data_IF_336064660385
#
_entry.id   IF_336064660385
#
_cell.length_a   1.000
_cell.length_b   1.000
_cell.length_c   1.000
_cell.angle_alpha   90.00
_cell.angle_beta   90.00
_cell.angle_gamma   90.00
#
_symmetry.space_group_name_H-M   'P 1'
#
loop_
_entity.id
_entity.type
_entity.pdbx_description
1 polymer ?
#
# COMPACT_ATOMS: atom_id res chain seq x y z
N UNK A 1 16.46 -8.10 4.70
CA UNK A 1 16.97 -7.05 5.44
C UNK A 1 16.82 -5.57 4.24
N UNK A 2 16.66 -5.59 3.33
CA UNK A 2 16.28 -4.51 2.37
C UNK A 2 15.20 -4.20 2.18
N UNK A 3 14.08 -5.35 1.78
CA UNK A 3 12.51 -5.37 1.94
C UNK A 3 11.47 -4.62 3.37
N UNK A 4 12.64 -4.79 4.63
CA UNK A 4 12.07 -4.35 5.59
C UNK A 4 12.46 -2.96 6.13
N UNK A 5 13.23 -2.41 5.64
CA UNK A 5 14.07 -0.95 5.40
C UNK A 5 13.37 -0.15 4.60
N UNK A 6 13.33 -0.57 3.22
CA UNK A 6 11.92 0.22 2.41
C UNK A 6 10.47 0.12 2.63
N UNK A 7 9.98 -0.92 3.30
CA UNK A 7 8.77 -0.58 4.21
C UNK A 7 8.60 0.49 4.52
N UNK A 8 9.44 0.40 6.01
CA UNK A 8 9.95 1.26 7.25
C UNK A 8 9.67 2.80 6.50
N UNK A 9 10.51 3.02 5.74
CA UNK A 9 10.94 4.14 5.08
C UNK A 9 9.50 5.18 4.32
N UNK A 10 8.90 3.69 3.49
CA UNK A 10 7.60 4.50 3.16
C UNK A 10 6.15 4.27 3.84
N UNK A 11 6.79 3.86 5.13
CA UNK A 11 5.09 3.77 5.78
C UNK A 11 5.84 5.40 6.98
N UNK A 12 7.12 5.83 7.47
CA UNK A 12 7.27 6.65 7.74
C UNK A 12 6.90 7.97 6.71
N UNK A 13 7.51 7.70 5.77
CA UNK A 13 7.49 9.27 4.64
C UNK A 13 6.38 9.68 4.25
N UNK A 14 5.83 8.30 3.76
CA UNK A 14 4.12 8.60 2.64
C UNK A 14 3.23 8.32 3.79
N UNK A 15 3.39 7.64 4.45
CA UNK A 15 1.88 7.36 6.04
C UNK A 15 2.23 7.94 6.68
N UNK A 16 3.32 8.96 7.48
CA UNK A 16 3.69 9.57 8.62
C UNK A 16 3.14 8.43 9.95
N UNK A 17 3.63 7.37 9.57
CA UNK A 17 3.40 6.21 11.08
C UNK A 17 4.55 6.26 11.32
N UNK A 18 4.94 6.48 12.19
CA UNK A 18 6.54 6.07 13.44
C UNK A 18 5.79 5.10 14.24
N UNK A 19 5.63 3.77 13.27
CA UNK A 19 6.57 2.50 13.96
C UNK A 19 7.55 2.18 14.79
N UNK A 20 7.51 2.31 16.42
CA UNK A 20 8.75 2.57 16.50
C UNK A 20 9.32 1.17 16.53
N UNK A 21 9.05 0.30 16.15
CA UNK A 21 9.30 -1.92 16.11
C UNK A 21 9.71 -1.54 14.34
N UNK A 22 10.70 -1.47 14.28
CA UNK A 22 11.76 -1.47 13.21
C UNK A 22 12.04 -3.21 13.35
N UNK A 23 11.78 -3.60 14.77
CA UNK A 23 12.47 -5.41 14.82
C UNK A 23 11.22 -6.13 14.78
N UNK A 24 9.88 -5.61 14.93
CA UNK A 24 8.65 -6.50 15.12
C UNK A 24 8.57 -7.08 13.39
N UNK A 25 7.81 -7.73 13.76
CA UNK A 25 6.97 -8.69 12.07
C UNK A 25 5.46 -7.66 12.06
N UNK A 26 5.80 -6.68 11.37
CA UNK A 26 4.71 -6.13 11.30
C UNK A 26 3.59 -6.56 10.12
N UNK A 27 2.19 -6.91 11.08
CA UNK A 27 1.34 -7.22 10.21
C UNK A 27 1.26 -6.87 8.76
N UNK A 28 1.48 -5.83 8.76
CA UNK A 28 1.14 -5.13 7.14
C UNK A 28 2.60 -5.60 6.51
N UNK A 29 3.80 -5.93 7.18
CA UNK A 29 5.43 -6.46 6.17
C UNK A 29 5.01 -8.08 5.73
N UNK A 30 4.23 -8.43 6.68
CA UNK A 30 4.10 -10.16 6.14
C UNK A 30 2.86 -10.12 5.20
N UNK A 31 1.77 -8.99 5.39
CA UNK A 31 0.71 -9.04 4.43
C UNK A 31 1.25 -9.02 2.57
N UNK A 32 2.38 -7.66 2.75
CA UNK A 32 3.17 -7.39 1.70
C UNK A 32 3.90 -8.54 0.94
N UNK A 33 4.66 -8.99 2.06
CA UNK A 33 5.53 -10.48 1.30
C UNK A 33 4.96 -11.26 1.04
N UNK A 34 3.62 -11.52 1.36
CA UNK A 34 3.12 -12.52 1.24
C UNK A 34 2.16 -11.96 0.08
N UNK A 35 1.88 -11.15 -0.25
CA UNK A 35 1.44 -11.32 -1.61
C UNK A 35 2.59 -11.01 -2.68
N UNK A 36 3.58 -10.42 -2.91
CA UNK A 36 5.22 -11.00 -3.73
C UNK A 36 5.16 -12.39 -3.89
N UNK A 37 5.28 -12.94 -2.73
CA UNK A 37 5.69 -14.32 -2.84
C UNK A 37 4.09 -15.70 -3.98
N UNK A 38 3.34 -14.97 -3.25
CA UNK A 38 1.96 -15.69 -3.84
C UNK A 38 1.50 -15.80 -5.47
N UNK A 39 1.68 -13.92 -5.50
CA UNK A 39 0.82 -13.52 -7.14
C UNK A 39 2.18 -13.99 -8.05
N UNK A 40 3.09 -13.91 -7.35
CA UNK A 40 4.53 -13.98 -8.84
C UNK A 40 4.60 -15.17 -9.48
N UNK A 41 3.81 -16.42 -9.37
CA UNK A 41 3.88 -17.61 -9.85
C UNK A 41 3.05 -18.10 -10.79
N UNK A 42 1.78 -17.31 -11.39
CA UNK A 42 0.32 -17.75 -11.76
C UNK A 42 0.81 -17.73 -13.47
N UNK A 43 1.08 -18.69 -13.96
CA UNK A 43 1.02 -18.79 -15.22
C UNK A 43 -0.39 -18.58 -15.79
N UNK A 44 -1.28 -18.66 -14.66
CA UNK A 44 -3.00 -18.00 -14.93
C UNK A 44 -3.16 -16.43 -15.49
N UNK A 45 -2.24 -15.99 -14.89
CA UNK A 45 -1.92 -14.29 -14.70
C UNK A 45 -1.26 -14.14 -16.18
N UNK A 46 -0.30 -14.84 -16.78
CA UNK A 46 0.22 -14.67 -18.09
C UNK A 46 -0.74 -15.25 -18.96
N UNK A 47 -1.41 -16.34 -19.26
CA UNK A 47 -2.43 -16.36 -19.86
C UNK A 47 -3.39 -15.87 -20.35
N UNK A 48 -3.87 -15.10 -19.01
CA UNK A 48 -5.04 -14.65 -18.82
C UNK A 48 -5.04 -13.14 -19.78
N UNK A 49 -3.57 -12.45 -19.81
CA UNK A 49 -3.09 -11.47 -20.71
C UNK A 49 -3.29 -11.79 -22.09
N UNK A 50 -3.27 -12.82 -22.26
CA UNK A 50 -3.30 -13.55 -23.73
C UNK A 50 -4.52 -13.73 -24.05
N UNK A 51 -5.68 -14.18 -23.51
CA UNK A 51 -7.17 -14.11 -23.97
C UNK A 51 -8.41 -13.08 -22.96
N UNK A 52 -8.70 -12.04 -23.59
CA UNK A 52 -9.19 -11.14 -23.21
C UNK A 52 -10.92 -12.19 -22.94
N UNK A 53 -10.80 -13.15 -23.78
CA UNK A 53 -12.71 -14.16 -23.52
C UNK A 53 -12.67 -14.49 -21.85
N UNK A 54 -11.39 -14.66 -21.40
CA UNK A 54 -11.21 -15.44 -19.75
C UNK A 54 -11.45 -13.67 -18.59
N UNK A 55 -11.50 -13.08 -19.09
CA UNK A 55 -11.79 -11.59 -17.94
C UNK A 55 -12.97 -11.99 -16.79
N UNK A 56 -14.10 -12.69 -17.27
CA UNK A 56 -14.74 -13.12 -16.08
C UNK A 56 -14.38 -14.44 -14.98
N UNK A 57 -13.89 -15.46 -16.05
CA UNK A 57 -13.17 -16.33 -15.19
C UNK A 57 -11.73 -15.32 -14.53
N UNK A 58 -11.43 -14.97 -15.00
CA UNK A 58 -10.07 -14.18 -14.37
C UNK A 58 -10.52 -13.26 -13.04
N UNK A 59 -11.82 -12.55 -13.04
CA UNK A 59 -12.68 -11.87 -11.95
C UNK A 59 -12.43 -12.67 -10.53
N UNK A 60 -13.09 -14.08 -11.28
CA UNK A 60 -13.36 -15.03 -10.13
C UNK A 60 -12.36 -15.40 -9.44
N UNK A 61 -10.99 -16.09 -10.72
CA UNK A 61 -9.89 -16.26 -9.85
C UNK A 61 -8.98 -15.21 -9.36
N UNK A 62 -9.16 -14.28 -9.09
CA UNK A 62 -8.75 -12.80 -8.40
C UNK A 62 -9.44 -12.79 -7.73
N UNK A 63 -10.91 -12.99 -7.48
CA UNK A 63 -11.24 -12.94 -6.32
C UNK A 63 -11.53 -13.79 -5.29
N UNK A 64 -11.22 -15.35 -5.88
CA UNK A 64 -11.07 -16.69 -4.89
C UNK A 64 -9.83 -16.79 -4.90
N UNK A 65 -8.74 -17.03 -5.73
CA UNK A 65 -7.33 -17.92 -5.42
C UNK A 65 -5.94 -17.14 -5.52
N UNK A 66 -6.34 -15.75 -5.90
CA UNK A 66 -5.07 -15.30 -5.64
C UNK A 66 -4.66 -14.45 -4.63
N UNK A 67 -5.21 -12.78 -4.72
CA UNK A 67 -4.85 -11.97 -3.50
C UNK A 67 -6.13 -11.25 -2.70
N UNK A 68 -7.22 -11.71 -3.35
CA UNK A 68 -8.72 -10.15 -2.85
C UNK A 68 -8.29 -10.56 -1.26
N UNK A 69 -8.30 -11.72 -0.52
CA UNK A 69 -8.25 -11.59 0.80
C UNK A 69 -7.03 -10.55 1.01
N UNK A 70 -6.11 -10.76 0.71
CA UNK A 70 -4.92 -10.01 1.31
C UNK A 70 -4.85 -8.48 0.83
N UNK A 71 -5.18 -7.91 -0.35
CA UNK A 71 -5.60 -6.89 -0.83
C UNK A 71 -6.83 -5.96 0.23
N UNK A 72 -7.82 -6.81 0.93
CA UNK A 72 -9.12 -6.66 1.42
C UNK A 72 -8.43 -6.26 2.66
N UNK A 73 -7.31 -7.34 3.31
CA UNK A 73 -7.03 -6.73 4.42
C UNK A 73 -6.03 -5.56 4.62
N UNK A 74 -5.40 -5.55 3.23
CA UNK A 74 -4.48 -4.30 3.44
C UNK A 74 -5.25 -2.81 3.28
N UNK A 75 -5.92 -3.24 2.55
CA UNK A 75 -7.30 -1.97 2.67
C UNK A 75 -7.47 -1.30 3.22
N UNK A 76 -8.44 -2.37 4.30
CA UNK A 76 -8.98 -2.31 5.79
C UNK A 76 -7.75 -1.59 6.97
N UNK A 77 -6.41 -1.90 6.46
CA UNK A 77 -5.49 -1.31 7.37
C UNK A 77 -4.91 0.11 7.18
N UNK A 78 -4.94 0.34 5.44
CA UNK A 78 -4.87 1.83 5.35
C UNK A 78 -6.07 2.16 5.70
N UNK A 79 -7.32 1.99 5.35
CA UNK A 79 -8.49 3.01 6.08
C UNK A 79 -8.56 2.78 7.51
N UNK A 80 -8.19 2.06 8.28
CA UNK A 80 -7.82 2.08 9.51
C UNK A 80 -7.03 3.15 10.01
N UNK A 81 -5.74 3.20 9.69
CA UNK A 81 -4.81 4.54 9.36
C UNK A 81 -5.30 5.65 9.16
N UNK A 82 -6.27 5.74 8.26
CA UNK A 82 -6.61 6.92 7.61
C UNK A 82 -7.53 7.61 8.65
N UNK A 83 -8.50 6.76 9.12
CA UNK A 83 -9.07 7.50 10.15
C UNK A 83 -8.96 7.77 11.57
N UNK A 84 -7.76 6.78 11.35
CA UNK A 84 -6.76 7.51 12.86
C UNK A 84 -5.82 8.64 12.85
N UNK A 85 -5.34 8.99 11.78
CA UNK A 85 -4.52 10.29 11.48
C UNK A 85 -5.95 10.65 11.07
N UNK A 86 -7.21 11.45 10.41
CA UNK A 86 -7.83 12.39 10.53
C UNK A 86 -8.23 12.46 12.15
N UNK A 87 -8.30 11.43 13.08
CA UNK A 87 -8.96 11.66 14.40
C UNK A 87 -7.64 12.42 14.96
N UNK A 88 -6.61 12.13 14.57
CA UNK A 88 -5.50 13.14 15.29
C UNK A 88 -5.37 14.63 14.61
N UNK A 89 -5.69 14.58 13.97
CA UNK A 89 -5.69 15.92 13.21
C UNK A 89 -7.18 16.77 13.53
N UNK A 90 -8.30 16.47 14.12
CA UNK A 90 -9.85 16.88 14.38
C UNK A 90 -9.29 17.53 16.22
N UNK A 91 -8.36 16.92 16.67
CA UNK A 91 -8.27 17.58 17.99
C UNK A 91 -7.60 18.95 17.80
N UNK A 92 -6.65 18.87 16.89
CA UNK A 92 -5.50 20.22 16.87
C UNK A 92 -6.09 21.39 16.01
N UNK A 93 -6.81 21.62 16.04
CA UNK A 93 -7.99 22.89 15.39
C UNK A 93 -7.32 24.26 15.19
N UNK A 94 -6.16 24.64 15.51
CA UNK A 94 -5.77 25.53 15.48
C UNK A 94 -4.50 26.32 14.90
N UNK A 95 -3.89 25.24 14.64
CA UNK A 95 -2.78 25.88 13.98
C UNK A 95 -2.40 25.08 12.45
N UNK A 96 -2.60 26.62 11.32
CA UNK A 96 -2.20 26.62 9.97
C UNK A 96 -2.09 24.86 9.18
N UNK A 97 -3.05 24.90 8.35
CA UNK A 97 -2.80 23.38 7.69
C UNK A 97 -1.39 23.56 6.75
N UNK A 98 -0.56 23.33 7.47
CA UNK A 98 1.16 23.31 6.74
C UNK A 98 0.63 22.10 6.00
N UNK A 99 0.01 22.16 4.68
CA UNK A 99 -0.44 21.29 3.78
C UNK A 99 0.99 21.16 2.92
N UNK A 100 1.38 19.81 3.36
CA UNK A 100 2.38 19.50 2.38
C UNK A 100 4.02 18.58 3.16
N UNK A 101 3.59 17.86 3.96
CA UNK A 101 4.93 17.16 4.92
C UNK A 101 4.73 15.94 4.18
N UNK A 102 3.68 15.16 4.26
CA UNK A 102 3.36 13.86 3.59
C UNK A 102 2.93 13.36 2.61
N UNK A 103 2.75 12.20 1.53
CA UNK A 103 2.08 12.11 0.77
C UNK A 103 0.55 12.15 1.40
N UNK A 104 -0.04 11.52 2.52
CA UNK A 104 -0.88 11.07 2.95
C UNK A 104 -2.20 12.70 3.65
N UNK A 105 -1.40 13.70 3.68
CA UNK A 105 -2.19 14.81 4.06
C UNK A 105 -2.09 15.34 2.59
N UNK A 106 -1.21 15.39 1.01
CA UNK A 106 -2.05 15.62 -0.15
C UNK A 106 -3.43 15.07 -0.72
N UNK A 107 -2.84 13.36 -0.37
CA UNK A 107 -4.55 12.78 -0.95
C UNK A 107 -5.88 13.50 -0.14
N UNK A 108 -5.57 13.39 1.44
CA UNK A 108 -6.62 13.75 2.15
C UNK A 108 -7.13 15.24 1.92
N UNK A 109 -6.00 15.97 1.43
CA UNK A 109 -6.48 17.48 1.23
C UNK A 109 -7.23 17.53 -0.79
N UNK A 110 -6.95 16.23 -1.25
CA UNK A 110 -7.68 16.26 -2.70
C UNK A 110 -9.00 15.41 -2.04
N UNK A 111 -9.36 14.59 -1.29
CA UNK A 111 -10.55 14.06 -0.92
C UNK A 111 -11.22 15.00 -0.19
N UNK A 112 -10.45 15.88 0.36
CA UNK A 112 -11.58 17.17 0.95
C UNK A 112 -12.51 17.83 0.59
N UNK A 113 -11.20 17.98 -0.98
CA UNK A 113 -11.59 18.98 -2.32
C UNK A 113 -12.88 18.21 -3.32
N UNK A 114 -13.22 17.25 -2.88
CA UNK A 114 -14.12 15.92 -3.38
C UNK A 114 -13.32 15.70 -4.93
N UNK A 115 -12.05 15.95 -4.94
CA UNK A 115 -11.80 15.88 -6.45
C UNK A 115 -11.16 14.18 -6.33
N UNK A 116 -11.07 13.20 -5.40
CA UNK A 116 -11.20 12.08 -4.97
C UNK A 116 -12.23 11.05 -3.96
N UNK A 117 -12.45 9.97 -4.50
CA UNK A 117 -13.27 9.14 -3.49
C UNK A 117 -12.78 8.35 -2.63
N UNK A 118 -12.71 8.10 -1.06
CA UNK A 118 -12.20 7.43 -0.50
C UNK A 118 -11.79 5.83 -0.93
N UNK A 119 -12.54 5.45 -2.00
CA UNK A 119 -11.78 4.14 -2.62
C UNK A 119 -10.66 4.44 -3.31
N UNK A 120 -10.65 5.43 -3.69
CA UNK A 120 -9.71 6.08 -4.93
C UNK A 120 -8.24 6.18 -4.02
N UNK A 121 -8.73 7.10 -2.95
CA UNK A 121 -7.22 7.50 -1.82
C UNK A 121 -6.77 6.22 -1.53
N UNK A 122 -7.18 5.15 -0.85
CA UNK A 122 -6.85 3.86 -0.34
C UNK A 122 -6.42 3.17 -1.56
N UNK A 123 -6.97 2.74 -2.79
CA UNK A 123 -6.28 2.63 -3.83
C UNK A 123 -4.89 3.14 -4.22
N UNK A 124 -4.60 4.51 -4.26
CA UNK A 124 -3.54 4.82 -4.79
C UNK A 124 -2.57 4.89 -3.55
N UNK A 125 -2.45 4.88 -2.39
CA UNK A 125 -2.15 4.97 -1.06
C UNK A 125 -1.28 3.30 -1.56
N UNK A 126 -2.00 2.12 -1.62
CA UNK A 126 -2.01 1.03 -1.98
C UNK A 126 -1.06 1.12 -2.83
N UNK A 127 -1.22 1.60 -3.77
CA UNK A 127 0.03 1.19 -5.27
C UNK A 127 1.36 1.85 -5.08
N UNK A 128 1.58 2.70 -3.96
CA UNK A 128 2.38 3.53 -3.98
C UNK A 128 3.14 2.46 -3.05
N UNK A 129 2.84 1.94 -2.05
CA UNK A 129 3.23 1.14 -1.07
C UNK A 129 3.92 -0.04 -1.27
N UNK A 130 3.16 -0.63 -2.51
CA UNK A 130 3.19 -1.62 -2.87
C UNK A 130 4.44 -1.69 -3.99
N UNK A 131 4.09 -0.74 -4.96
CA UNK A 131 5.77 -0.24 -5.58
C UNK A 131 6.74 -0.02 -5.08
N UNK A 132 6.97 0.56 -3.87
CA UNK A 132 8.08 1.59 -3.35
C UNK A 132 8.50 0.26 -2.40
N UNK A 133 7.71 -0.66 -2.04
CA UNK A 133 8.45 -1.64 -1.42
C UNK A 133 9.09 -2.65 -2.25
N UNK A 134 8.50 -2.93 -3.20
CA UNK A 134 9.54 -3.99 -4.14
C UNK A 134 10.37 -3.16 -4.85
N UNK A 135 9.96 -2.60 -5.48
CA UNK A 135 11.29 -1.83 -6.25
C UNK A 135 12.41 -1.42 -5.32
N UNK A 136 12.09 -0.93 -4.43
CA UNK A 136 13.37 0.29 -3.82
C UNK A 136 13.82 -1.11 -2.93
N UNK A 137 13.65 -2.46 -2.68
CA UNK A 137 13.96 -3.43 -1.91
C UNK A 137 14.79 -4.18 -2.95
N UNK A 138 14.32 -4.36 -4.34
CA UNK A 138 15.01 -4.97 -5.36
C UNK A 138 16.52 -3.92 -5.62
N UNK A 139 16.19 -2.82 -5.85
CA UNK A 139 17.22 -1.59 -6.32
C UNK A 139 18.30 -1.37 -5.37
N UNK A 140 17.70 -1.52 -3.89
CA UNK A 140 19.44 -1.31 -2.93
C UNK A 140 20.10 -2.97 -2.86
N UNK A 141 19.26 -4.15 -3.29
CA UNK A 141 19.47 -5.34 -3.30
C UNK A 141 20.17 -5.63 -4.91
N UNK A 142 20.16 -5.08 -5.73
CA UNK A 142 21.28 -4.97 -6.75
C UNK A 142 22.52 -4.08 -6.41
N UNK A 143 22.12 -2.67 -6.14
CA UNK A 143 23.28 -1.82 -5.55
C UNK A 143 24.52 -2.36 -4.65
N UNK A 144 24.11 -3.35 -3.36
CA UNK A 144 24.73 -3.68 -2.56
C UNK A 144 24.96 -5.07 -2.88
N UNK A 145 24.83 -5.65 -3.77
CA UNK A 145 25.17 -7.11 -5.05
C UNK A 145 26.75 -6.79 -5.95
N UNK A 146 26.62 -5.03 -6.01
CA UNK A 146 27.86 -4.74 -7.13
C UNK A 146 28.60 -4.65 -6.29
#
# INVERSE_FOLDING_TARGET
>A
MSKRFTLDTICHYAFAIDDEDFYRKSPLFTMVDHFFTHNCNTVLVRSAMIYPFMKNVLKFINDNISSGPIIDHLTDYLRKQICRYEQQHCTNDNDNFDSGKNLLDFVLHNLRLNNLTNDEVIGNLLVILMAGYETTACGISFVLFN
#
